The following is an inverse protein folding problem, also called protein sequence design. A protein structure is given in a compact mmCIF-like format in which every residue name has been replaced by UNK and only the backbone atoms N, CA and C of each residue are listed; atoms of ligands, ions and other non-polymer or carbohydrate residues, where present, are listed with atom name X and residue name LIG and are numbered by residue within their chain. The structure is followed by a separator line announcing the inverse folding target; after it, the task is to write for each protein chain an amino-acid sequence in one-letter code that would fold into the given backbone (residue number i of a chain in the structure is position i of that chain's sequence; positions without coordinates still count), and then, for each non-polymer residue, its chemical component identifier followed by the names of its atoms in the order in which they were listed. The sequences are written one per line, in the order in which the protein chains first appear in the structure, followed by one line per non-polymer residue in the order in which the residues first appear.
data_IF_136121983917
#
_entry.id   IF_136121983917
#
_cell.length_a   1.000
_cell.length_b   1.000
_cell.length_c   1.000
_cell.angle_alpha   90.00
_cell.angle_beta   90.00
_cell.angle_gamma   90.00
#
_symmetry.space_group_name_H-M   'P 1'
#
loop_
_entity.id
_entity.type
_entity.pdbx_description
1 polymer ?
#
# COMPACT_ATOMS: atom_id res chain seq x y z
N UNK A 1 -18.26 -11.53 6.26
CA UNK A 1 -17.64 -13.64 6.08
C UNK A 1 -16.34 -13.43 4.44
N UNK A 2 -17.25 -12.93 3.59
CA UNK A 2 -16.32 -13.00 2.64
C UNK A 2 -14.74 -12.51 2.17
N UNK A 3 -14.47 -11.60 3.73
CA UNK A 3 -13.01 -10.98 3.53
C UNK A 3 -12.24 -12.11 4.32
N UNK A 4 -13.08 -12.95 5.34
CA UNK A 4 -11.96 -13.72 5.58
C UNK A 4 -11.50 -15.19 4.90
N UNK A 5 -12.13 -15.13 3.73
CA UNK A 5 -11.49 -16.22 2.52
C UNK A 5 -10.44 -15.46 2.00
N UNK A 6 -10.36 -14.67 2.08
CA UNK A 6 -9.13 -13.81 1.27
C UNK A 6 -7.98 -14.14 2.09
N UNK A 7 -6.71 -14.17 0.99
CA UNK A 7 -5.31 -14.91 1.54
C UNK A 7 -4.88 -14.43 2.82
N UNK A 8 -4.84 -12.80 2.88
CA UNK A 8 -4.60 -12.19 4.03
C UNK A 8 -5.75 -11.82 5.43
N UNK A 9 -7.04 -12.72 5.16
CA UNK A 9 -7.85 -13.17 6.17
C UNK A 9 -8.75 -11.81 6.05
N UNK A 10 -8.13 -10.35 4.88
CA UNK A 10 -9.38 -9.22 4.79
C UNK A 10 -9.42 -9.31 3.50
N UNK A 11 -10.30 -8.14 3.84
CA UNK A 11 -10.79 -6.98 2.20
C UNK A 11 -9.39 -6.29 1.65
N UNK A 12 -8.60 -6.15 2.53
CA UNK A 12 -7.45 -4.86 2.06
C UNK A 12 -6.50 -5.40 1.19
N UNK A 13 -6.74 -6.44 1.03
CA UNK A 13 -6.08 -7.33 -0.32
C UNK A 13 -6.51 -6.91 -1.94
N UNK A 14 -8.07 -7.11 -1.76
CA UNK A 14 -8.69 -6.62 -3.39
C UNK A 14 -8.15 -5.38 -3.42
N UNK A 15 -8.04 -4.48 -2.84
CA UNK A 15 -7.77 -3.00 -3.11
C UNK A 15 -6.36 -2.44 -3.21
N UNK A 16 -5.30 -3.61 -2.88
CA UNK A 16 -3.82 -3.35 -3.05
C UNK A 16 -3.61 -3.80 -4.29
N UNK A 17 -4.43 -5.44 -4.53
CA UNK A 17 -4.08 -6.01 -6.32
C UNK A 17 -4.77 -5.16 -7.32
N UNK A 18 -5.47 -4.02 -7.12
CA UNK A 18 -5.82 -3.03 -8.11
C UNK A 18 -4.94 -2.31 -8.44
N UNK A 19 -4.49 -1.55 -7.24
CA UNK A 19 -3.52 -0.55 -7.24
C UNK A 19 -1.85 -1.16 -7.38
N UNK A 20 -1.57 -2.35 -7.42
CA UNK A 20 -0.18 -2.66 -7.71
C UNK A 20 0.30 -3.01 -9.40
N UNK A 21 -1.02 -3.30 -9.84
CA UNK A 21 -1.12 -3.85 -11.06
C UNK A 21 -1.16 -2.51 -11.49
N UNK A 22 -2.10 -1.34 -11.41
CA UNK A 22 -1.64 -0.36 -12.34
C UNK A 22 -0.42 0.53 -11.71
N UNK A 23 -0.17 -0.19 -10.88
CA UNK A 23 1.68 0.54 -10.24
C UNK A 23 2.43 0.32 -11.51
N UNK A 24 2.84 -1.42 -11.42
CA UNK A 24 3.35 -2.17 -12.72
C UNK A 24 3.18 -1.33 -14.12
N UNK A 25 1.94 -1.01 -14.53
CA UNK A 25 1.55 -0.83 -15.91
C UNK A 25 2.11 0.46 -16.06
N UNK A 26 2.38 1.90 -15.10
CA UNK A 26 2.84 2.93 -15.16
C UNK A 26 4.57 2.38 -14.99
N UNK A 27 5.23 1.19 -15.22
CA UNK A 27 6.05 1.25 -14.98
C UNK A 27 7.33 1.50 -13.28
N UNK A 28 6.15 1.55 -12.28
CA UNK A 28 6.54 1.87 -11.10
C UNK A 28 7.43 0.78 -10.54
N UNK A 29 8.87 0.52 -10.02
CA UNK A 29 9.15 -0.17 -9.00
C UNK A 29 9.10 -0.19 -7.69
N UNK A 30 8.84 1.04 -7.06
CA UNK A 30 8.97 1.26 -6.23
C UNK A 30 7.44 1.15 -5.39
N UNK A 31 7.36 0.49 -4.09
CA UNK A 31 5.80 1.13 -3.33
C UNK A 31 5.82 1.51 -2.20
N UNK A 32 5.44 2.30 -1.66
CA UNK A 32 4.96 2.26 -0.31
C UNK A 32 3.60 2.26 -0.18
N UNK A 33 3.00 2.33 1.18
CA UNK A 33 2.10 2.41 2.23
C UNK A 33 2.59 3.18 3.53
N UNK A 34 1.17 3.72 4.01
CA UNK A 34 0.68 3.70 5.32
C UNK A 34 -0.19 2.67 5.85
N UNK A 35 0.21 2.11 7.43
CA UNK A 35 -0.39 1.45 8.19
C UNK A 35 -0.38 2.03 9.21
N UNK A 36 -1.68 1.41 10.43
CA UNK A 36 -1.66 1.21 11.69
C UNK A 36 -2.08 0.36 12.23
N UNK A 37 -2.94 -0.43 12.26
CA UNK A 37 -3.24 -1.82 12.54
C UNK A 37 -2.52 -2.86 12.19
N UNK A 38 -1.80 -2.70 10.40
CA UNK A 38 -0.74 -3.24 10.16
C UNK A 38 -2.06 -3.92 8.66
N UNK A 39 -2.81 -3.83 8.98
CA UNK A 39 -3.52 -5.42 7.96
C UNK A 39 -3.57 -4.41 6.39
N UNK A 40 -3.29 -3.30 6.23
CA UNK A 40 -2.81 -2.61 5.12
C UNK A 40 -1.94 -2.87 4.45
N UNK A 41 -0.70 -2.73 5.68
CA UNK A 41 0.82 -3.31 5.27
C UNK A 41 0.99 -4.33 4.68
N UNK A 42 0.92 -5.26 5.59
CA UNK A 42 0.64 -7.07 5.11
C UNK A 42 0.25 -7.03 3.82
N UNK A 43 -1.18 -6.68 3.51
CA UNK A 43 -1.72 -7.29 2.41
C UNK A 43 -0.81 -6.25 1.08
N UNK A 44 -0.02 -4.75 1.43
CA UNK A 44 0.66 -4.54 0.25
C UNK A 44 2.10 -5.06 0.06
N UNK A 45 2.31 -5.59 1.46
CA UNK A 45 3.91 -6.76 1.36
C UNK A 45 3.62 -7.41 0.42
N UNK A 46 2.48 -8.45 1.00
CA UNK A 46 2.42 -9.77 0.09
C UNK A 46 2.11 -9.60 -1.76
N UNK A 47 1.17 -8.28 -2.12
CA UNK A 47 1.14 -8.25 -3.57
C UNK A 47 2.74 -7.50 -4.01
N UNK A 48 3.29 -6.94 -3.21
CA UNK A 48 4.73 -6.41 -3.59
C UNK A 48 5.95 -7.84 -3.80
N UNK A 49 5.41 -8.76 -2.79
CA UNK A 49 6.52 -9.75 -2.39
C UNK A 49 6.24 -11.01 -4.28
N UNK A 50 4.48 -10.69 -4.66
CA UNK A 50 3.94 -11.64 -5.31
C UNK A 50 4.53 -10.99 -7.22
N UNK A 51 4.44 -9.46 -7.02
CA UNK A 51 5.10 -9.35 -7.97
C UNK A 51 6.40 -8.26 -8.55
N UNK A 52 7.32 -9.01 -7.19
CA UNK A 52 8.93 -9.06 -7.22
C UNK A 52 9.17 -6.96 -7.33
N UNK A 53 8.58 -6.34 -6.46
CA UNK A 53 8.51 -4.88 -6.21
C UNK A 53 9.09 -4.79 -5.00
N UNK A 54 10.18 -3.63 -4.79
CA UNK A 54 10.19 -3.03 -3.73
C UNK A 54 9.06 -2.50 -2.73
N UNK A 55 9.23 -2.93 -1.51
CA UNK A 55 8.12 -2.25 -0.80
C UNK A 55 8.22 -1.50 0.88
N UNK A 56 7.57 -0.56 0.89
CA UNK A 56 8.44 0.42 1.82
C UNK A 56 7.08 0.42 2.83
N UNK A 57 6.97 0.54 4.41
CA UNK A 57 5.39 0.69 4.56
C UNK A 57 5.94 1.38 5.93
N UNK A 58 5.08 2.79 5.96
CA UNK A 58 5.16 3.40 7.30
C UNK A 58 4.14 3.39 8.31
N UNK A 59 4.77 3.27 9.19
CA UNK A 59 3.79 2.92 10.72
C UNK A 59 4.46 4.02 11.83
N UNK A 60 3.59 4.14 12.52
CA UNK A 60 3.60 5.11 13.56
C UNK A 60 4.44 4.16 14.71
N UNK A 61 5.36 4.69 15.20
CA UNK A 61 6.27 3.42 15.86
C UNK A 61 5.33 3.20 17.73
N UNK A 62 4.38 3.58 17.81
CA UNK A 62 3.09 3.13 18.68
C UNK A 62 2.59 1.91 18.19
N UNK A 63 2.36 2.05 17.29
CA UNK A 63 1.49 1.15 15.89
C UNK A 63 2.52 0.45 15.99
N UNK A 64 3.64 0.14 15.67
CA UNK A 64 4.87 -0.99 15.50
C UNK A 64 4.78 -1.64 16.78
N UNK A 65 4.81 -1.17 18.27
CA UNK A 65 5.11 -2.01 19.08
C UNK A 65 3.29 -2.88 19.45
N UNK A 66 2.98 -2.38 19.19
CA UNK A 66 1.12 -2.79 19.39
C UNK A 66 0.71 -3.97 18.40
N UNK A 67 1.24 -3.90 17.43
CA UNK A 67 1.10 -4.83 16.80
C UNK A 67 2.22 -5.23 15.58
N UNK A 68 3.20 -5.58 16.69
CA UNK A 68 4.86 -6.70 16.08
C UNK A 68 4.32 -7.73 15.11
N UNK A 69 2.89 -8.43 15.65
CA UNK A 69 2.84 -9.52 14.99
C UNK A 69 2.69 -9.60 13.38
N UNK A 70 1.88 -8.26 12.94
CA UNK A 70 1.77 -7.97 11.49
C UNK A 70 3.29 -7.00 11.02
N UNK A 71 3.95 -6.19 12.04
CA UNK A 71 5.50 -6.20 11.88
C UNK A 71 6.53 -7.27 11.44
N UNK A 72 6.16 -8.59 11.73
CA UNK A 72 6.58 -9.43 11.43
C UNK A 72 6.58 -9.95 10.29
N UNK A 73 4.80 -10.35 9.88
CA UNK A 73 4.67 -10.81 8.66
C UNK A 73 4.98 -9.92 7.61
N UNK A 74 5.06 -8.65 7.80
CA UNK A 74 5.84 -7.60 6.39
C UNK A 74 7.21 -7.69 6.45
N UNK A 75 8.00 -8.21 7.55
CA UNK A 75 9.28 -8.43 6.95
C UNK A 75 9.59 -9.59 6.39
N UNK A 76 8.65 -10.39 6.85
CA UNK A 76 8.94 -11.72 6.39
C UNK A 76 8.63 -11.79 4.77
N UNK A 77 7.78 -10.99 4.20
CA UNK A 77 7.58 -10.96 2.96
C UNK A 77 8.21 -10.17 2.54
N UNK A 78 9.22 -9.70 2.86
CA UNK A 78 10.40 -9.00 2.60
C UNK A 78 10.13 -6.98 2.46
N UNK A 79 9.28 -6.81 3.00
CA UNK A 79 8.78 -5.43 3.21
C UNK A 79 9.64 -4.38 3.90
N UNK A 80 10.41 -3.71 3.75
CA UNK A 80 10.75 -2.89 4.53
C UNK A 80 9.83 -1.76 6.00
N UNK A 81 9.91 -1.81 7.30
CA UNK A 81 9.21 -1.29 7.60
C UNK A 81 9.81 0.02 8.92
N UNK A 82 9.19 1.34 8.43
CA UNK A 82 9.82 2.26 9.01
C UNK A 82 8.82 2.87 9.91
N UNK A 83 8.95 2.81 11.31
CA UNK A 83 8.75 3.50 12.64
C UNK A 83 8.78 4.88 12.57
N UNK A 84 7.39 5.76 12.25
CA UNK A 84 7.36 7.08 12.58
C UNK A 84 7.73 7.87 13.67
N UNK A 85 8.11 8.76 14.50
CA UNK A 85 8.75 9.06 15.53
C UNK A 85 7.92 10.23 15.81
N UNK A 86 7.95 10.93 14.36
CA UNK A 86 7.09 12.33 14.40
C UNK A 86 5.58 12.59 15.29
N UNK A 87 5.54 13.79 15.70
CA UNK A 87 4.17 13.94 16.27
C UNK A 87 3.93 13.33 17.14
N UNK A 88 2.46 12.00 16.91
CA UNK A 88 1.60 11.63 18.15
C UNK A 88 2.47 10.07 17.66
N UNK A 89 3.32 9.55 16.86
CA UNK A 89 3.53 8.53 16.31
C UNK A 89 2.45 7.62 15.63
N UNK A 90 1.25 8.17 15.15
CA UNK A 90 0.15 7.70 14.92
C UNK A 90 0.64 7.21 13.37
N UNK A 91 -1.19 6.45 12.83
CA UNK A 91 -1.39 6.53 11.62
C UNK A 91 -1.18 7.43 11.07
N UNK A 92 -2.01 9.22 11.09
CA UNK A 92 -2.05 10.31 10.80
C UNK A 92 -0.40 10.49 10.37
N UNK A 93 0.71 10.46 11.30
CA UNK A 93 2.08 10.87 10.79
C UNK A 93 2.45 9.92 10.13
N UNK A 94 2.40 8.43 9.84
CA UNK A 94 2.82 7.40 8.96
C UNK A 94 2.04 7.90 7.89
N UNK A 95 1.06 8.52 7.51
CA UNK A 95 0.05 9.11 6.40
C UNK A 95 1.47 10.29 5.98
N UNK A 96 1.18 11.00 6.64
CA UNK A 96 2.11 12.43 6.70
C UNK A 96 3.84 12.24 5.85
N UNK A 97 4.14 11.09 6.54
CA UNK A 97 5.81 10.79 5.87
C UNK A 97 5.70 9.67 4.27
N UNK A 98 4.77 8.96 4.63
CA UNK A 98 4.50 8.36 2.92
C UNK A 98 4.21 9.50 2.08
N UNK A 99 3.57 10.22 2.71
CA UNK A 99 3.01 11.13 1.40
C UNK A 99 4.38 12.16 1.16
N UNK A 100 5.03 12.67 1.96
CA UNK A 100 6.19 12.76 1.99
C UNK A 100 7.82 12.91 0.96
N UNK A 101 7.98 11.42 1.33
CA UNK A 101 8.57 10.39 0.24
C UNK A 101 8.32 10.40 -1.11
N UNK A 102 6.78 10.04 -0.74
CA UNK A 102 6.32 9.87 -2.39
C UNK A 102 6.31 11.32 -3.20
N UNK A 103 6.36 12.43 -2.70
CA UNK A 103 6.67 13.57 -3.43
C UNK A 103 7.51 13.64 -3.73
N UNK A 104 8.60 13.57 -2.90
CA UNK A 104 9.66 12.86 -3.34
C UNK A 104 10.82 12.26 -4.67
N UNK A 105 10.42 11.61 -4.82
CA UNK A 105 10.22 10.09 -5.61
C UNK A 105 9.21 9.74 -6.54
N UNK A 106 8.52 11.42 -6.82
CA UNK A 106 7.63 10.35 -8.35
C UNK A 106 8.05 9.90 -9.23
N UNK A 107 8.54 9.07 -9.97
CA UNK A 107 8.94 9.57 -11.10
C UNK A 107 9.31 7.52 -11.26
N UNK A 108 9.73 6.88 -9.81
CA UNK A 108 9.68 5.68 -9.56
C UNK A 108 8.42 4.67 -8.62
N UNK A 109 8.38 5.89 -7.81
CA UNK A 109 7.59 5.06 -6.57
C UNK A 109 5.56 5.67 -6.90
N UNK A 110 5.10 4.69 -6.70
CA UNK A 110 3.58 4.40 -6.21
C UNK A 110 3.44 4.27 -5.02
N UNK A 111 2.08 5.10 -4.84
CA UNK A 111 1.47 5.08 -3.47
C UNK A 111 0.03 4.39 -2.89
N UNK A 112 0.37 3.62 -2.18
CA UNK A 112 -0.81 2.25 -2.42
C UNK A 112 -1.69 3.06 -1.17
N UNK A 113 -2.59 3.34 -1.24
CA UNK A 113 -3.30 4.48 -0.15
C UNK A 113 -4.51 3.38 0.22
N UNK A 114 -4.25 2.97 1.78
CA UNK A 114 -5.32 2.07 2.35
C UNK A 114 -6.90 2.54 2.71
N UNK A 115 -7.33 3.46 1.99
CA UNK A 115 -8.20 4.24 2.30
C UNK A 115 -9.37 3.73 0.67
N UNK A 116 -10.27 4.03 0.85
CA UNK A 116 -11.48 4.01 -0.67
C UNK A 116 -11.37 5.10 -1.29
N UNK A 117 -10.77 5.67 -1.31
CA UNK A 117 -9.68 6.69 -2.13
C UNK A 117 -9.12 6.19 -3.00
N UNK A 118 -8.41 5.09 -2.95
CA UNK A 118 -7.48 3.63 -3.89
C UNK A 118 -8.74 3.41 -4.59
N UNK A 119 -9.34 2.48 -4.56
CA UNK A 119 -10.16 2.21 -5.47
C UNK A 119 -11.46 3.13 -6.39
N UNK A 120 -11.01 4.34 -5.85
CA UNK A 120 -11.88 5.77 -6.92
C UNK A 120 -11.17 6.05 -8.05
N UNK A 121 -9.75 5.71 -7.57
CA UNK A 121 -8.63 6.44 -8.41
C UNK A 121 -8.29 5.42 -9.55
N UNK A 122 -8.72 3.78 -8.79
CA UNK A 122 -8.52 2.47 -9.75
C UNK A 122 -9.48 2.79 -10.94
N UNK A 123 -11.07 3.14 -9.91
CA UNK A 123 -12.10 3.00 -11.65
C UNK A 123 -11.65 4.00 -11.90
N UNK A 124 -11.71 5.13 -11.92
CA UNK A 124 -11.28 6.02 -12.75
C UNK A 124 -10.40 5.92 -13.70
N UNK A 125 -9.37 5.56 -13.63
CA UNK A 125 -8.23 5.04 -14.34
C UNK A 125 -8.93 4.00 -15.13
N UNK A 126 -9.35 2.97 -14.90
CA UNK A 126 -9.79 1.93 -15.83
C UNK A 126 -11.28 2.39 -16.61
N UNK A 127 -11.76 3.32 -16.17
CA UNK A 127 -12.62 3.82 -17.14
C UNK A 127 -12.12 4.75 -18.50
N UNK A 128 -10.91 5.33 -17.66
CA UNK A 128 -10.57 6.60 -18.67
C UNK A 128 -9.47 5.16 -20.08
N UNK A 129 -9.13 4.66 -19.49
CA UNK A 129 -8.40 3.01 -20.07
C UNK A 129 -9.22 3.12 -21.16
N UNK A 130 -10.70 2.53 -20.99
CA UNK A 130 -11.74 1.76 -22.01
C UNK A 130 -11.89 2.49 -23.07
N UNK A 131 -12.14 4.35 -22.19
CA UNK A 131 -12.87 5.18 -23.50
C UNK A 131 -11.44 5.38 -24.66
N UNK A 132 -10.48 5.32 -23.87
CA UNK A 132 -9.36 5.47 -25.31
C UNK A 132 -9.35 4.47 -25.85
N UNK A 133 -9.14 3.14 -25.55
CA UNK A 133 -9.38 2.04 -26.25
C UNK A 133 -10.94 1.72 -27.51
N UNK A 134 -12.00 2.22 -26.81
CA UNK A 134 -12.94 2.37 -27.30
C UNK A 134 -12.83 3.40 -29.06
N UNK A 135 -11.96 4.13 -28.75
CA UNK A 135 -11.72 5.19 -29.97
C UNK A 135 -10.47 4.53 -31.36
N UNK A 136 -10.34 3.39 -30.80
CA UNK A 136 -9.46 2.64 -31.78
C UNK A 136 -10.47 1.72 -33.04
#
# INVERSE_FOLDING_TARGET
EAGRLNHTGAHKINNTIGQILLARRMGKKRIIAETGAGQHGVATATVCALMDMECIVYMGKTDVERQHINVEKMKMLGATVIPVTSGNMTLKDATNEAIRDWCCHPADTYYIIGSTVGLILILIWWHACNLLSAKK
#
